data_IF_665350409759
#
_entry.id   IF_665350409759
#
_cell.length_a   1.000
_cell.length_b   1.000
_cell.length_c   1.000
_cell.angle_alpha   90.00
_cell.angle_beta   90.00
_cell.angle_gamma   90.00
#
_symmetry.space_group_name_H-M   'P 1'
#
loop_
_entity.id
_entity.type
_entity.pdbx_description
1 polymer ?
#
# COMPACT_ATOMS: atom_id res chain seq x y z
N UNK A 1 3.60 12.77 1.79
CA UNK A 1 3.67 13.16 3.15
C UNK A 1 2.19 12.86 3.86
N UNK A 2 1.93 12.20 5.34
CA UNK A 2 0.99 11.91 6.20
C UNK A 2 0.04 13.45 6.47
N UNK A 3 -0.75 13.93 7.04
CA UNK A 3 -0.30 15.09 7.41
C UNK A 3 -1.60 15.04 8.62
N UNK A 4 -1.50 14.78 9.86
CA UNK A 4 -1.89 14.88 11.42
C UNK A 4 -2.12 15.62 11.57
N UNK A 5 -3.97 16.17 11.80
CA UNK A 5 -4.26 17.11 12.46
C UNK A 5 -5.81 16.97 13.66
N UNK A 6 -5.55 15.47 13.83
CA UNK A 6 -6.33 15.06 14.97
C UNK A 6 -6.50 15.64 16.35
N UNK A 7 -5.36 16.54 16.71
CA UNK A 7 -5.26 17.08 18.23
C UNK A 7 -6.02 18.37 18.08
N UNK A 8 -6.03 19.17 16.71
CA UNK A 8 -6.54 20.53 16.01
C UNK A 8 -7.91 20.69 16.41
N UNK A 9 -8.48 19.20 16.16
CA UNK A 9 -10.15 18.89 15.97
C UNK A 9 -10.51 17.99 17.19
N UNK A 10 -9.29 17.77 18.20
CA UNK A 10 -10.41 17.74 19.42
C UNK A 10 -11.40 18.20 20.12
N UNK A 11 -11.65 18.95 20.19
CA UNK A 11 -12.66 20.05 20.75
C UNK A 11 -13.67 20.70 20.10
N UNK A 12 -14.70 20.56 19.93
CA UNK A 12 -15.55 21.02 19.09
C UNK A 12 -15.72 22.72 19.47
N UNK A 13 -14.70 23.67 19.30
CA UNK A 13 -15.23 25.12 19.50
C UNK A 13 -15.43 26.01 18.10
N UNK A 14 -16.07 26.59 18.28
CA UNK A 14 -16.55 27.95 17.73
C UNK A 14 -15.26 28.06 17.04
N UNK A 15 -15.32 27.90 15.26
CA UNK A 15 -14.34 28.29 14.35
C UNK A 15 -13.48 27.37 14.45
N UNK A 16 -13.91 25.93 14.39
CA UNK A 16 -12.40 24.81 15.22
C UNK A 16 -12.20 24.31 14.14
N UNK A 17 -13.00 24.31 12.73
CA UNK A 17 -13.16 23.79 11.09
C UNK A 17 -12.37 25.18 10.20
N UNK A 18 -12.58 26.62 10.69
CA UNK A 18 -12.23 27.37 10.21
C UNK A 18 -10.53 27.61 9.94
N UNK A 19 -10.40 26.86 10.91
CA UNK A 19 -8.91 27.51 11.01
C UNK A 19 -8.08 26.22 10.35
N UNK A 20 -8.65 25.18 10.19
CA UNK A 20 -8.24 24.16 9.08
C UNK A 20 -8.03 24.88 7.58
N UNK A 21 -8.71 25.83 7.18
CA UNK A 21 -8.63 26.52 5.97
C UNK A 21 -7.40 27.30 5.65
N UNK A 22 -6.87 27.42 6.99
CA UNK A 22 -5.30 28.36 6.82
C UNK A 22 -4.29 27.72 6.75
N UNK A 23 -4.82 26.06 6.68
CA UNK A 23 -3.65 25.02 6.84
C UNK A 23 -2.93 25.41 5.25
N UNK A 24 -1.88 25.22 5.31
CA UNK A 24 -0.53 25.45 3.75
C UNK A 24 -0.27 23.59 3.70
N UNK A 25 0.08 23.08 4.59
CA UNK A 25 0.66 21.86 4.35
C UNK A 25 -0.20 20.67 4.28
N UNK A 26 -0.60 20.00 3.07
CA UNK A 26 -2.13 19.06 2.38
C UNK A 26 -3.05 19.40 2.41
N UNK A 27 -2.90 20.43 2.18
CA UNK A 27 -4.49 21.62 2.21
C UNK A 27 -4.93 21.80 0.34
N UNK A 28 -6.12 22.13 0.43
CA UNK A 28 -6.53 21.76 -1.25
C UNK A 28 -6.18 22.85 -1.93
N UNK A 29 -5.76 24.13 -1.63
CA UNK A 29 -4.64 25.22 -2.34
C UNK A 29 -3.29 24.65 -2.65
N UNK A 30 -2.92 24.00 -1.55
CA UNK A 30 -1.59 22.78 -2.35
C UNK A 30 -1.43 22.37 -3.68
N UNK A 31 -2.54 21.77 -3.37
CA UNK A 31 -3.05 20.57 -5.13
C UNK A 31 -3.52 21.38 -5.82
N UNK A 32 -4.56 22.51 -5.66
CA UNK A 32 -5.40 22.93 -7.10
C UNK A 32 -4.55 24.45 -7.49
N UNK A 33 -3.19 25.11 -6.92
CA UNK A 33 -3.07 26.43 -7.12
C UNK A 33 -2.40 26.36 -8.64
N UNK A 34 -1.94 25.37 -9.29
CA UNK A 34 -1.98 24.69 -10.62
C UNK A 34 -3.05 25.33 -11.40
N UNK A 35 -3.69 24.31 -11.09
CA UNK A 35 -4.99 23.90 -12.10
C UNK A 35 -5.87 25.51 -11.67
N UNK A 36 -5.85 25.95 -10.57
CA UNK A 36 -6.67 27.67 -10.62
C UNK A 36 -6.46 28.92 -11.11
N UNK A 37 -4.72 28.72 -11.42
CA UNK A 37 -3.85 29.57 -12.13
C UNK A 37 -4.08 29.44 -13.26
N UNK A 38 -4.33 28.14 -14.17
CA UNK A 38 -4.53 27.81 -15.40
C UNK A 38 -5.63 28.11 -16.12
N UNK A 39 -6.81 27.69 -14.91
CA UNK A 39 -8.33 28.43 -15.47
C UNK A 39 -8.10 29.77 -15.07
N UNK A 40 -7.73 30.44 -14.21
CA UNK A 40 -7.66 31.77 -14.48
C UNK A 40 -7.34 32.35 -15.44
N UNK A 41 -5.80 32.34 -15.78
CA UNK A 41 -5.45 32.32 -16.87
C UNK A 41 -5.99 32.64 -18.55
N UNK A 42 -6.84 31.04 -18.62
CA UNK A 42 -7.92 30.83 -19.66
C UNK A 42 -8.99 31.36 -19.49
N UNK A 43 -9.66 31.80 -18.77
CA UNK A 43 -10.52 32.83 -18.18
C UNK A 43 -10.47 34.19 -18.53
N UNK A 44 -9.12 34.60 -17.72
CA UNK A 44 -8.95 36.19 -17.82
C UNK A 44 -8.34 36.28 -20.13
N UNK A 45 -7.93 35.45 -20.23
CA UNK A 45 -7.77 35.33 -21.96
C UNK A 45 -8.73 35.76 -22.52
N UNK A 46 -9.97 34.70 -22.54
CA UNK A 46 -11.45 34.94 -23.50
C UNK A 46 -11.68 36.64 -22.93
N UNK A 47 -11.68 36.79 -21.98
CA UNK A 47 -12.29 37.98 -21.20
C UNK A 47 -11.43 39.29 -21.64
N UNK A 48 -10.39 38.90 -22.06
CA UNK A 48 -9.11 40.04 -22.81
C UNK A 48 -9.50 40.28 -24.36
N UNK A 49 -9.74 38.79 -24.75
CA UNK A 49 -9.96 38.56 -26.39
C UNK A 49 -11.55 38.92 -26.55
N UNK A 50 -12.63 38.96 -25.86
CA UNK A 50 -13.81 39.97 -26.04
C UNK A 50 -14.07 41.24 -25.61
N UNK A 51 -12.98 42.04 -24.54
CA UNK A 51 -13.24 43.49 -24.84
C UNK A 51 -12.60 43.81 -25.46
N UNK A 52 -11.06 43.25 -25.94
CA UNK A 52 -10.44 44.72 -27.00
C UNK A 52 -10.15 44.00 -28.49
N UNK A 53 -10.54 42.28 -28.63
CA UNK A 53 -10.08 41.95 -30.13
C UNK A 53 -11.74 41.72 -30.41
N UNK A 54 -12.02 41.56 -30.24
CA UNK A 54 -13.86 41.18 -30.70
C UNK A 54 -14.73 42.73 -31.46
N UNK A 55 -15.16 42.17 -32.57
CA UNK A 55 -16.07 43.80 -32.98
C UNK A 55 -16.96 43.24 -32.68
N UNK A 56 -18.08 44.36 -32.86
CA UNK A 56 -19.29 43.92 -32.03
C UNK A 56 -20.51 43.57 -32.52
N UNK A 57 -20.71 43.25 -33.89
CA UNK A 57 -21.20 41.41 -34.59
C UNK A 57 -20.36 40.46 -33.72
N UNK A 58 -19.39 40.48 -33.54
CA UNK A 58 -18.38 38.47 -33.00
C UNK A 58 -18.83 38.64 -31.50
N UNK A 59 -19.03 39.70 -30.80
CA UNK A 59 -19.61 39.72 -29.60
C UNK A 59 -20.82 39.22 -29.25
N UNK A 60 -21.94 39.52 -30.17
CA UNK A 60 -23.12 39.34 -30.27
C UNK A 60 -22.72 37.47 -30.43
N UNK A 61 -22.50 37.30 -31.17
CA UNK A 61 -22.03 35.94 -31.51
C UNK A 61 -21.80 35.03 -30.11
N UNK A 62 -20.53 35.58 -29.60
CA UNK A 62 -19.91 35.12 -28.17
C UNK A 62 -21.14 35.49 -27.08
N UNK A 63 -21.98 36.13 -27.03
CA UNK A 63 -23.02 36.19 -26.03
C UNK A 63 -23.84 35.12 -26.26
N UNK A 64 -24.23 34.67 -27.52
CA UNK A 64 -25.02 33.42 -27.62
C UNK A 64 -24.51 32.21 -27.38
N UNK A 65 -22.98 32.04 -27.38
CA UNK A 65 -22.25 31.17 -27.45
C UNK A 65 -22.28 30.83 -25.71
N UNK A 66 -21.67 31.63 -24.91
CA UNK A 66 -21.89 31.78 -23.31
C UNK A 66 -23.50 31.51 -23.02
N UNK A 67 -24.48 31.82 -23.56
CA UNK A 67 -25.48 31.19 -23.02
C UNK A 67 -25.46 29.93 -23.53
N UNK A 68 -25.17 29.22 -24.35
CA UNK A 68 -25.94 28.02 -24.84
C UNK A 68 -24.59 27.18 -23.80
N UNK A 69 -23.58 27.65 -23.59
CA UNK A 69 -22.45 27.05 -22.33
C UNK A 69 -23.06 26.39 -21.11
N UNK A 70 -23.64 27.81 -20.33
CA UNK A 70 -24.58 28.08 -19.13
C UNK A 70 -25.20 27.15 -19.24
N UNK A 71 -26.12 27.04 -20.23
CA UNK A 71 -27.49 26.25 -20.09
C UNK A 71 -27.02 24.92 -19.81
N UNK A 72 -25.99 24.25 -20.31
CA UNK A 72 -25.16 22.81 -20.47
C UNK A 72 -24.70 22.68 -19.01
N UNK A 73 -23.99 23.35 -18.19
CA UNK A 73 -23.15 23.43 -17.16
C UNK A 73 -24.09 23.26 -16.05
N UNK A 74 -25.31 23.35 -16.36
CA UNK A 74 -26.51 23.24 -14.91
C UNK A 74 -27.18 21.83 -15.72
N UNK A 75 -27.09 20.78 -16.46
CA UNK A 75 -27.44 20.09 -16.69
C UNK A 75 -26.66 18.43 -16.40
N UNK A 76 -25.69 18.95 -16.00
CA UNK A 76 -24.22 17.26 -15.42
C UNK A 76 -24.33 17.17 -13.92
N UNK A 77 -25.04 16.62 -13.35
CA UNK A 77 -24.98 16.26 -11.93
C UNK A 77 -23.61 15.83 -11.76
N UNK A 78 -22.52 16.54 -11.95
CA UNK A 78 -20.94 15.92 -11.32
C UNK A 78 -21.22 15.70 -9.71
N UNK A 79 -21.32 16.62 -8.89
CA UNK A 79 -22.17 15.95 -7.39
C UNK A 79 -22.29 15.13 -7.21
N UNK A 80 -22.98 13.79 -8.24
CA UNK A 80 -23.67 12.91 -7.71
C UNK A 80 -22.39 11.85 -7.83
N UNK A 81 -21.66 11.91 -9.37
CA UNK A 81 -21.00 10.71 -9.88
C UNK A 81 -19.48 11.24 -8.63
N UNK A 82 -18.94 12.60 -8.15
CA UNK A 82 -17.94 12.55 -7.54
C UNK A 82 -18.14 12.27 -6.46
N UNK A 83 -19.29 12.26 -5.91
CA UNK A 83 -19.77 11.74 -4.59
C UNK A 83 -19.39 10.15 -4.50
N UNK A 84 -20.20 9.18 -5.38
CA UNK A 84 -19.91 7.78 -5.68
C UNK A 84 -18.49 7.46 -5.59
N UNK A 85 -17.37 8.48 -6.90
CA UNK A 85 -16.34 8.31 -6.76
C UNK A 85 -15.38 8.66 -5.79
N UNK A 86 -15.52 9.29 -4.51
CA UNK A 86 -14.55 9.76 -3.81
C UNK A 86 -14.71 9.03 -2.94
N UNK A 87 -16.44 8.35 -2.47
CA UNK A 87 -16.52 7.00 -1.10
C UNK A 87 -15.87 5.94 -1.83
N UNK A 88 -15.80 5.67 -2.95
CA UNK A 88 -15.18 4.26 -3.15
C UNK A 88 -13.05 4.42 -3.08
N UNK A 89 -13.02 5.46 -3.87
CA UNK A 89 -11.53 6.27 -3.18
C UNK A 89 -11.02 6.18 -1.74
N UNK A 90 -12.29 6.71 -1.05
CA UNK A 90 -11.80 6.71 0.80
C UNK A 90 -11.75 5.30 1.13
N UNK A 91 -12.94 4.43 0.45
CA UNK A 91 -13.03 3.19 1.08
C UNK A 91 -11.41 2.12 0.91
N UNK A 92 -11.08 2.32 -0.52
CA UNK A 92 -9.83 1.89 -0.93
C UNK A 92 -9.00 2.16 -0.45
N UNK A 93 -8.45 3.52 -0.04
CA UNK A 93 -7.57 3.94 0.29
C UNK A 93 -7.44 3.65 2.09
N UNK A 94 -8.31 3.54 2.71
CA UNK A 94 -8.23 2.96 4.06
C UNK A 94 -8.37 1.63 4.44
N UNK A 95 -9.00 0.88 3.42
CA UNK A 95 -8.15 -0.47 3.14
C UNK A 95 -7.12 -0.91 2.74
N UNK A 96 -6.40 0.01 2.00
CA UNK A 96 -5.23 -0.37 1.58
C UNK A 96 -4.12 0.17 2.69
N UNK A 97 -4.27 0.91 3.83
CA UNK A 97 -3.74 1.64 5.41
C UNK A 97 -3.87 0.66 5.92
N UNK A 98 -4.84 -0.19 6.28
CA UNK A 98 -5.18 -1.35 7.19
C UNK A 98 -4.70 -2.37 6.89
N UNK A 99 -4.51 -2.73 5.33
CA UNK A 99 -3.01 -3.74 4.91
C UNK A 99 -1.81 -3.74 5.06
N UNK A 100 -1.46 -2.51 5.61
CA UNK A 100 -0.46 -2.47 5.74
C UNK A 100 0.33 -3.61 7.03
N UNK A 101 1.67 -4.90 6.38
CA UNK A 101 1.87 -5.64 7.69
C UNK A 101 2.79 -4.80 8.75
N UNK A 102 2.15 -4.47 9.83
CA UNK A 102 2.54 -4.08 11.26
C UNK A 102 3.19 -5.48 12.11
N UNK A 103 4.30 -5.27 12.48
CA UNK A 103 4.77 -6.61 12.99
C UNK A 103 4.32 -6.97 14.86
N UNK A 104 3.54 -5.88 15.27
CA UNK A 104 3.11 -5.98 16.60
C UNK A 104 2.91 -7.27 17.06
N UNK A 105 1.73 -7.83 16.52
CA UNK A 105 1.47 -8.77 16.71
C UNK A 105 2.02 -10.29 16.69
N UNK A 106 2.73 -10.48 15.83
CA UNK A 106 3.99 -12.02 15.54
C UNK A 106 4.88 -11.47 16.94
N UNK A 107 5.04 -10.21 17.12
CA UNK A 107 6.66 -10.03 17.95
C UNK A 107 5.91 -10.41 19.19
N UNK A 108 4.55 -9.86 19.88
CA UNK A 108 4.04 -10.85 21.09
C UNK A 108 3.43 -12.40 20.98
N UNK A 109 3.51 -12.47 19.81
CA UNK A 109 3.21 -13.76 20.03
C UNK A 109 4.64 -14.82 20.11
N UNK A 110 5.58 -13.93 19.26
CA UNK A 110 7.06 -14.88 19.27
C UNK A 110 7.56 -14.56 20.61
N UNK A 111 7.35 -13.46 21.58
CA UNK A 111 8.18 -13.44 23.11
C UNK A 111 7.28 -14.06 24.02
N UNK A 112 6.00 -14.52 23.93
CA UNK A 112 5.38 -15.74 24.56
C UNK A 112 5.23 -16.95 24.39
N UNK A 113 5.78 -17.37 22.81
CA UNK A 113 5.42 -18.75 22.69
C UNK A 113 7.12 -19.12 22.93
N UNK A 114 7.70 -18.45 22.03
CA UNK A 114 9.46 -19.03 21.86
C UNK A 114 10.01 -19.03 23.49
N UNK A 115 10.51 -19.78 24.03
CA UNK A 115 10.89 -20.53 24.94
C UNK A 115 12.69 -20.33 25.03
N UNK A 116 13.35 -19.93 26.04
CA UNK A 116 14.41 -19.95 25.49
C UNK A 116 15.62 -18.70 26.04
N UNK A 117 16.28 -18.95 27.04
CA UNK A 117 17.03 -17.68 27.27
C UNK A 117 18.50 -17.38 27.12
N UNK A 118 18.56 -18.74 26.73
CA UNK A 118 20.25 -18.74 25.60
C UNK A 118 20.07 -18.11 24.54
N UNK A 119 21.38 -18.34 24.12
CA UNK A 119 21.83 -17.50 22.83
C UNK A 119 20.78 -17.70 21.38
N UNK A 120 20.81 -19.43 21.48
CA UNK A 120 19.68 -19.97 20.53
C UNK A 120 18.85 -19.72 20.72
N UNK A 121 18.00 -19.38 21.39
CA UNK A 121 16.44 -18.92 21.37
C UNK A 121 16.31 -17.60 21.51
N UNK A 122 17.65 -16.17 21.94
CA UNK A 122 17.63 -15.28 21.50
C UNK A 122 17.63 -14.92 20.20
N UNK A 123 18.49 -16.04 19.35
CA UNK A 123 18.82 -15.41 16.99
C UNK A 123 17.65 -16.17 16.77
N UNK A 124 16.98 -17.37 17.26
CA UNK A 124 15.69 -17.60 16.59
C UNK A 124 14.40 -16.68 16.86
N UNK A 125 14.10 -15.90 17.83
CA UNK A 125 13.30 -14.79 18.34
C UNK A 125 13.94 -13.43 17.02
N UNK A 126 15.07 -13.58 16.77
CA UNK A 126 15.51 -12.35 15.82
C UNK A 126 15.61 -12.44 14.84
N UNK A 127 15.64 -13.41 14.36
CA UNK A 127 15.63 -14.09 12.73
C UNK A 127 14.58 -14.41 12.60
N UNK A 128 13.79 -15.05 13.04
CA UNK A 128 12.20 -14.88 12.87
C UNK A 128 11.24 -13.72 12.54
N UNK A 129 11.68 -12.74 13.66
CA UNK A 129 11.13 -11.18 13.44
C UNK A 129 11.77 -10.62 12.08
N UNK A 130 13.31 -10.64 11.85
CA UNK A 130 13.65 -10.01 10.70
C UNK A 130 12.99 -10.55 9.63
N UNK A 131 12.69 -12.01 8.74
CA UNK A 131 12.17 -12.83 7.72
C UNK A 131 11.00 -11.89 7.93
N UNK A 132 9.63 -11.65 8.70
CA UNK A 132 8.62 -10.91 8.76
C UNK A 132 8.70 -9.76 8.27
N UNK A 133 9.71 -9.20 8.76
CA UNK A 133 10.40 -7.67 8.29
C UNK A 133 10.50 -7.57 7.00
N UNK A 134 11.20 -8.27 7.01
CA UNK A 134 11.98 -8.78 5.57
C UNK A 134 11.15 -9.10 3.83
N UNK A 135 10.10 -9.46 4.28
CA UNK A 135 8.80 -9.79 3.67
C UNK A 135 8.33 -8.56 3.31
N UNK A 136 8.09 -7.82 4.61
CA UNK A 136 7.27 -6.56 4.31
C UNK A 136 7.84 -5.63 3.56
N UNK A 137 8.96 -5.62 3.95
CA UNK A 137 10.07 -4.53 3.09
C UNK A 137 10.21 -4.63 1.73
N UNK A 138 9.99 -6.05 1.42
CA UNK A 138 10.35 -6.29 -0.15
C UNK A 138 9.10 -5.55 -0.61
N UNK A 139 7.64 -5.92 -0.12
CA UNK A 139 6.80 -6.11 -1.09
C UNK A 139 6.18 -3.99 -0.67
N UNK A 140 6.74 -3.64 0.16
CA UNK A 140 7.01 -2.16 -0.02
C UNK A 140 7.14 -1.66 -0.90
N UNK A 141 8.97 -2.14 -1.21
CA UNK A 141 9.45 -1.79 -2.15
C UNK A 141 8.85 -1.54 -3.19
N UNK A 142 7.86 -2.92 -3.38
CA UNK A 142 7.62 -2.78 -4.48
C UNK A 142 6.11 -1.86 -4.93
N UNK A 143 5.59 -1.57 -4.23
CA UNK A 143 4.30 -0.53 -4.46
C UNK A 143 4.12 0.93 -4.11
N UNK A 144 5.54 1.31 -3.17
CA UNK A 144 5.80 2.17 -2.74
C UNK A 144 7.08 2.71 -3.26
N UNK A 145 7.02 4.33 -4.16
CA UNK A 145 7.97 4.82 -4.64
C UNK A 145 9.13 5.66 -3.82
N UNK A 146 8.53 5.89 -2.16
CA UNK A 146 9.30 6.43 -1.33
C UNK A 146 10.37 4.85 -0.91
N UNK A 147 10.10 3.89 -0.87
CA UNK A 147 10.55 2.89 -0.16
C UNK A 147 11.69 2.45 -1.18
N UNK A 148 10.80 2.47 -2.49
CA UNK A 148 11.71 2.29 -3.61
C UNK A 148 13.17 3.15 -3.69
N UNK A 149 12.75 4.41 -3.76
CA UNK A 149 14.04 5.11 -3.42
C UNK A 149 14.65 5.17 -2.36
N UNK A 150 13.78 4.50 -1.35
CA UNK A 150 15.10 3.96 -0.19
C UNK A 150 16.32 2.85 0.14
N UNK A 151 15.35 1.74 -0.95
CA UNK A 151 16.33 0.55 -1.42
C UNK A 151 15.74 0.18 -2.48
N UNK A 152 16.97 0.91 -3.85
CA UNK A 152 16.95 1.17 -4.86
C UNK A 152 17.43 -0.69 -5.11
N UNK A 153 18.01 -1.19 -4.71
CA UNK A 153 18.64 -2.50 -5.35
C UNK A 153 18.77 -3.63 -4.19
N UNK A 154 19.05 -4.90 -4.07
CA UNK A 154 18.78 -5.67 -2.79
C UNK A 154 19.60 -5.58 -2.43
N UNK A 155 21.13 -5.44 -2.50
CA UNK A 155 22.71 -4.80 -1.70
C UNK A 155 22.11 -3.49 -0.68
N UNK A 156 21.63 -2.30 -1.08
CA UNK A 156 20.73 -1.58 -0.10
C UNK A 156 19.79 -2.32 1.45
N UNK A 157 19.46 -3.65 0.46
CA UNK A 157 18.70 -4.33 1.84
C UNK A 157 19.23 -4.81 2.67
N UNK A 158 20.52 -5.77 1.91
CA UNK A 158 21.59 -6.12 2.73
C UNK A 158 22.19 -5.30 3.35
N UNK A 159 22.61 -4.38 3.11
CA UNK A 159 23.35 -3.32 3.87
C UNK A 159 22.68 -2.61 5.07
N UNK A 160 21.51 -2.60 4.98
CA UNK A 160 20.61 -1.97 6.16
C UNK A 160 20.16 -3.15 6.91
N UNK A 161 20.89 -4.46 6.88
CA UNK A 161 20.55 -5.44 7.97
C UNK A 161 19.41 -6.19 7.79
N UNK A 162 18.59 -6.04 6.97
CA UNK A 162 17.38 -6.95 7.20
C UNK A 162 17.37 -8.29 6.36
N UNK A 163 18.64 -8.27 5.62
CA UNK A 163 19.10 -9.77 4.76
C UNK A 163 20.63 -10.01 5.34
N UNK A 164 21.10 -11.40 5.31
CA UNK A 164 22.32 -11.66 5.26
C UNK A 164 22.85 -11.75 3.67
N UNK A 165 24.13 -11.42 3.68
CA UNK A 165 25.04 -11.85 2.45
C UNK A 165 24.54 -13.30 1.75
N UNK A 166 24.76 -14.27 3.30
CA UNK A 166 24.33 -15.32 2.89
C UNK A 166 22.75 -15.83 2.24
N UNK A 167 22.21 -14.87 2.89
CA UNK A 167 20.33 -15.37 2.73
C UNK A 167 20.14 -14.90 1.20
N UNK A 168 21.15 -13.45 0.80
CA UNK A 168 21.08 -12.62 -1.01
C UNK A 168 21.76 -14.20 -1.49
N UNK A 169 22.47 -14.54 -1.02
CA UNK A 169 23.02 -15.98 -2.48
C UNK A 169 22.11 -17.13 -2.06
N UNK A 170 21.12 -17.55 -1.43
CA UNK A 170 20.11 -18.46 -1.50
C UNK A 170 18.74 -17.53 -2.46
N UNK A 171 18.70 -16.27 -1.89
CA UNK A 171 17.90 -15.65 -2.84
C UNK A 171 17.37 -15.63 -4.05
N UNK A 172 18.98 -15.35 -4.80
CA UNK A 172 18.96 -14.93 -6.07
C UNK A 172 19.08 -16.42 -6.74
N UNK A 173 19.76 -17.19 -5.74
CA UNK A 173 19.82 -18.30 -6.23
C UNK A 173 18.35 -20.05 -6.75
N UNK A 174 17.47 -18.86 -6.13
CA UNK A 174 16.48 -19.42 -6.31
C UNK A 174 15.96 -18.63 -7.83
N UNK A 175 15.65 -19.64 -9.03
CA UNK A 175 14.88 -19.18 -10.30
C UNK A 175 13.59 -18.88 -10.25
N UNK A 176 13.17 -18.26 -10.20
CA UNK A 176 11.69 -17.53 -10.93
C UNK A 176 11.58 -16.10 -11.14
N UNK A 177 10.80 -15.87 -12.48
CA UNK A 177 10.35 -15.21 -13.22
C UNK A 177 9.00 -13.94 -12.47
N UNK A 178 8.62 -14.32 -11.50
CA UNK A 178 8.01 -13.42 -10.77
C UNK A 178 8.80 -12.90 -9.27
N UNK A 179 8.01 -11.91 -8.42
CA UNK A 179 8.79 -11.08 -7.54
C UNK A 179 8.51 -11.92 -6.32
N UNK A 180 9.74 -11.80 -5.49
CA UNK A 180 9.87 -12.97 -4.45
C UNK A 180 10.03 -12.83 -3.10
N UNK A 181 8.88 -11.37 -2.90
CA UNK A 181 8.83 -10.90 -1.85
C UNK A 181 8.20 -12.31 -0.65
N UNK A 182 7.58 -13.42 -1.21
CA UNK A 182 6.83 -14.61 -0.87
C UNK A 182 8.06 -15.43 -0.12
N UNK A 183 9.39 -15.19 -0.54
CA UNK A 183 10.43 -16.01 0.30
C UNK A 183 11.02 -16.38 1.57
N UNK A 184 11.17 -15.04 1.94
CA UNK A 184 11.25 -14.65 3.65
C UNK A 184 9.90 -15.21 4.07
N UNK A 185 8.83 -15.41 3.79
CA UNK A 185 7.73 -16.22 4.77
C UNK A 185 7.88 -17.56 4.61
N UNK A 186 8.14 -18.14 3.46
CA UNK A 186 8.79 -19.45 3.53
C UNK A 186 10.02 -19.69 4.54
N UNK A 187 10.73 -19.16 4.72
CA UNK A 187 12.09 -18.98 5.14
C UNK A 187 11.22 -19.05 6.50
N UNK A 188 10.58 -18.39 7.02
CA UNK A 188 9.55 -17.79 8.66
C UNK A 188 9.33 -18.87 8.85
N UNK A 189 8.35 -19.84 8.07
CA UNK A 189 6.92 -21.15 8.99
C UNK A 189 7.92 -22.35 8.48
N UNK A 190 9.61 -22.25 7.68
CA UNK A 190 10.56 -24.09 7.70
C UNK A 190 11.22 -23.06 9.12
N UNK A 191 11.43 -22.04 10.22
CA UNK A 191 12.75 -21.97 11.18
C UNK A 191 11.17 -22.23 12.15
N UNK A 192 10.33 -21.69 11.82
CA UNK A 192 9.34 -22.14 12.87
C UNK A 192 8.40 -23.32 12.98
N UNK A 193 8.94 -24.18 11.94
CA UNK A 193 8.58 -25.71 12.24
C UNK A 193 10.15 -26.25 13.07
N UNK A 194 11.11 -25.99 11.88
CA UNK A 194 12.67 -26.22 12.89
C UNK A 194 12.57 -25.89 14.43
N UNK A 195 12.16 -25.14 15.29
CA UNK A 195 11.77 -24.53 16.30
C UNK A 195 11.15 -25.65 17.41
N UNK A 196 10.26 -26.10 16.04
CA UNK A 196 9.02 -26.62 17.35
C UNK A 196 9.28 -28.27 17.34
N UNK A 197 10.38 -28.85 16.25
CA UNK A 197 11.00 -30.18 16.44
C UNK A 197 12.29 -30.08 17.33
N UNK A 198 13.31 -28.78 17.69
CA UNK A 198 14.00 -28.32 18.81
C UNK A 198 13.26 -28.34 20.41
N UNK A 199 11.69 -28.53 20.37
CA UNK A 199 11.21 -28.37 21.16
C UNK A 199 10.99 -26.95 21.72
N UNK A 200 11.75 -25.58 21.46
CA UNK A 200 11.60 -24.24 21.65
C UNK A 200 10.32 -24.28 21.71
N UNK A 201 9.07 -24.53 20.72
CA UNK A 201 7.64 -24.41 20.86
C UNK A 201 6.89 -25.45 21.33
N UNK A 202 6.44 -25.56 22.74
CA UNK A 202 5.79 -26.30 23.52
C UNK A 202 4.43 -26.67 22.74
N UNK A 203 3.47 -25.85 22.24
CA UNK A 203 2.18 -25.99 22.28
C UNK A 203 1.81 -25.74 20.19
N UNK A 204 1.32 -26.59 19.78
CA UNK A 204 0.98 -26.54 18.65
C UNK A 204 0.15 -25.61 17.87
N UNK A 205 -0.91 -24.82 19.33
CA UNK A 205 -1.90 -23.63 19.17
C UNK A 205 -0.90 -22.58 19.19
N UNK A 206 0.67 -22.62 19.86
CA UNK A 206 1.14 -21.17 19.75
C UNK A 206 1.82 -21.22 18.34
N UNK A 207 2.30 -22.35 17.43
CA UNK A 207 2.30 -22.79 16.19
C UNK A 207 1.65 -22.22 15.25
N UNK A 208 0.54 -21.89 15.52
CA UNK A 208 -0.49 -22.11 14.67
C UNK A 208 -0.86 -20.32 14.73
N UNK A 209 -0.91 -20.17 15.98
CA UNK A 209 -0.61 -18.18 16.05
C UNK A 209 0.06 -17.43 15.28
N UNK A 210 1.20 -18.38 15.11
CA UNK A 210 2.82 -18.12 14.66
C UNK A 210 2.68 -17.79 13.27
N UNK A 211 2.41 -19.31 12.48
CA UNK A 211 1.82 -19.30 11.09
C UNK A 211 0.25 -18.26 10.57
N UNK A 212 0.00 -17.83 11.63
CA UNK A 212 -1.76 -17.22 10.94
C UNK A 212 -1.31 -16.00 10.31
N UNK A 213 -0.69 -15.33 10.93
CA UNK A 213 -0.47 -14.06 10.56
C UNK A 213 1.00 -13.95 9.38
N UNK A 214 1.79 -14.90 9.24
CA UNK A 214 2.40 -14.85 8.11
C UNK A 214 1.91 -15.54 6.70
N UNK A 215 1.48 -16.57 7.28
CA UNK A 215 1.02 -17.38 5.64
C UNK A 215 -0.74 -16.80 5.13
N UNK A 216 -1.19 -16.49 5.89
CA UNK A 216 -2.83 -15.87 5.66
C UNK A 216 -2.64 -14.31 5.41
N UNK A 217 -2.42 -13.84 6.24
CA UNK A 217 -2.74 -12.13 6.52
C UNK A 217 -1.71 -11.42 5.67
N UNK A 218 -0.48 -11.45 5.38
CA UNK A 218 0.72 -11.11 4.67
C UNK A 218 0.63 -10.65 3.47
N UNK A 219 0.73 -12.47 3.52
CA UNK A 219 0.75 -12.55 1.65
C UNK A 219 -0.47 -12.31 1.33
N UNK A 220 -1.64 -13.02 1.66
CA UNK A 220 -3.12 -13.09 1.13
C UNK A 220 -3.66 -12.00 0.87
N UNK A 221 -3.67 -10.62 1.99
CA UNK A 221 -4.51 -9.41 1.93
C UNK A 221 -3.44 -8.57 1.11
N UNK A 222 -2.02 -8.83 0.95
CA UNK A 222 -1.24 -7.98 -0.02
C UNK A 222 -1.44 -8.37 -1.62
N UNK A 223 -0.81 -10.24 -1.36
CA UNK A 223 -0.77 -10.63 -2.98
C UNK A 223 -2.52 -10.37 -3.63
N UNK A 224 -3.50 -10.78 -2.74
CA UNK A 224 -5.01 -10.01 -3.90
C UNK A 224 -5.08 -8.81 -3.45
N UNK A 225 -4.74 -7.90 -3.03
CA UNK A 225 -5.34 -6.50 -2.98
C UNK A 225 -4.07 -5.64 -4.10
N UNK A 226 -2.87 -6.13 -3.86
CA UNK A 226 -1.34 -5.88 -5.12
C UNK A 226 -1.63 -6.21 -6.26
N UNK A 227 -2.22 -7.43 -6.32
CA UNK A 227 -2.75 -8.30 -7.59
C UNK A 227 -3.67 -7.50 -8.32
N UNK A 228 -4.74 -6.84 -7.44
CA UNK A 228 -6.11 -6.49 -7.76
C UNK A 228 -5.38 -4.42 -8.04
N UNK A 229 -4.65 -3.97 -7.64
CA UNK A 229 -3.92 -2.28 -7.77
C UNK A 229 -3.19 -3.01 -9.32
N UNK A 230 -2.18 -4.14 -9.52
CA UNK A 230 -1.32 -3.84 -10.57
C UNK A 230 -2.15 -4.57 -12.03
N UNK A 231 -2.89 -5.24 -12.00
CA UNK A 231 -3.97 -5.83 -12.69
C UNK A 231 -4.47 -4.70 -13.46
N UNK A 232 -4.64 -3.71 -12.34
CA UNK A 232 -5.58 -2.27 -13.07
C UNK A 232 -4.75 -1.76 -13.61
N UNK A 233 -3.85 -1.53 -12.92
CA UNK A 233 -2.30 -0.37 -13.87
C UNK A 233 -1.39 -1.06 -14.97
N UNK A 234 -1.43 -2.23 -14.82
CA UNK A 234 -0.52 -3.34 -15.95
C UNK A 234 -2.00 -3.69 -16.77
N UNK A 235 -2.99 -3.22 -17.13
CA UNK A 235 -3.83 -3.28 -18.06
C UNK A 235 -3.25 -3.27 -19.78
N UNK A 236 -1.61 -2.56 -19.54
CA UNK A 236 -0.94 -2.58 -20.67
C UNK A 236 0.19 -3.47 -20.20
N UNK A 237 0.37 -4.88 -20.71
CA UNK A 237 1.38 -5.46 -21.05
C UNK A 237 1.09 -7.09 -20.44
N UNK A 238 1.32 -7.79 -21.68
CA UNK A 238 1.21 -9.43 -20.76
C UNK A 238 -0.17 -10.21 -21.23
N UNK A 239 -0.62 -10.65 -22.03
CA UNK A 239 -0.99 -12.23 -21.94
C UNK A 239 -0.24 -13.20 -21.76
N UNK A 240 -0.84 -13.96 -20.48
CA UNK A 240 -0.29 -15.13 -20.18
C UNK A 240 -1.00 -15.32 -18.61
N UNK A 241 -1.33 -16.41 -19.14
CA UNK A 241 -2.39 -16.99 -18.11
C UNK A 241 -1.77 -16.95 -16.85
N UNK A 242 -2.65 -16.83 -15.92
CA UNK A 242 -2.85 -16.82 -14.33
C UNK A 242 -2.81 -18.20 -14.31
N UNK A 243 -1.70 -19.12 -14.01
CA UNK A 243 -1.67 -19.81 -13.08
C UNK A 243 -0.56 -20.22 -11.56
N UNK A 244 -0.34 -18.89 -11.16
CA UNK A 244 0.13 -18.47 -10.20
C UNK A 244 -0.63 -18.71 -8.67
N UNK A 245 -2.02 -19.41 -8.27
CA UNK A 245 -2.50 -19.33 -7.49
C UNK A 245 -2.66 -21.19 -6.66
N UNK A 246 -2.31 -22.28 -7.96
CA UNK A 246 -2.73 -23.51 -7.42
C UNK A 246 -0.77 -23.92 -6.38
N UNK A 247 0.06 -22.83 -5.85
CA UNK A 247 1.35 -23.40 -5.53
C UNK A 247 0.64 -23.41 -4.09
N UNK A 248 -0.37 -22.24 -3.24
CA UNK A 248 -0.50 -22.47 -1.94
C UNK A 248 -1.47 -23.24 -1.65
N UNK A 249 -2.15 -24.35 -3.15
CA UNK A 249 -3.35 -25.03 -2.74
C UNK A 249 -2.43 -26.61 -2.56
N UNK A 250 -1.19 -26.52 -3.25
CA UNK A 250 -0.36 -27.35 -2.77
C UNK A 250 0.45 -27.63 -1.17
N UNK A 251 0.10 -26.46 -0.71
CA UNK A 251 0.95 -26.44 0.47
C UNK A 251 -0.03 -26.57 1.88
N UNK A 252 -1.63 -25.99 1.37
CA UNK A 252 -2.35 -26.84 2.37
C UNK A 252 -3.22 -28.37 2.14
N UNK A 253 -3.08 -28.96 1.07
CA UNK A 253 -3.18 -30.35 0.51
C UNK A 253 -2.00 -31.16 1.15
N UNK A 254 -0.82 -30.24 2.00
CA UNK A 254 -0.10 -31.11 2.51
C UNK A 254 -0.16 -31.07 4.16
N UNK A 255 -0.67 -30.29 4.62
CA UNK A 255 -1.47 -30.29 5.94
C UNK A 255 -1.97 -31.56 6.21
N UNK A 256 -2.23 -32.54 5.60
CA UNK A 256 -2.87 -33.56 6.58
C UNK A 256 -1.76 -34.75 6.59
N UNK A 257 -0.31 -34.76 5.90
CA UNK A 257 0.75 -35.63 6.33
C UNK A 257 1.40 -35.23 7.41
N UNK A 258 1.12 -34.40 8.51
CA UNK A 258 2.10 -33.83 9.46
C UNK A 258 1.48 -35.08 11.22
N UNK A 259 2.19 -36.34 10.74
CA UNK A 259 1.96 -37.24 11.99
C UNK A 259 2.87 -38.23 11.12
N UNK A 260 4.11 -38.32 11.81
CA UNK A 260 5.18 -39.21 12.14
C UNK A 260 6.48 -38.06 12.55
N UNK A 261 6.55 -37.40 13.66
CA UNK A 261 7.64 -36.90 14.06
C UNK A 261 7.20 -36.56 16.05
#
# INVERSE_FOLDING_TARGET
MTVTYTARVANARFCGFSKLLLAWKGSIYKVLYKEFLAFFAMYSAISITYRFFLDDDQKRYFEKLAIYCNHYASLIPMSFVLGFYVTLVVNRWWSQYTSIPLPDRLMCVLSGGLHGNDERGRLLRRTLMRYASLSALLILRSVSTAVFKRFPTMDHVVEAGFMTREERKKFEGLHSPYNKYWIPCVWFTNLAAAARCEGRIKDDHTLKLLLEPVGLKIVIIFSKRVNQLLCHLQGKQVGGGLRGVNCLVLFTSRKTNFGAC
#
